data_IF_717586005587
#
_entry.id   IF_717586005587
#
_cell.length_a   1.000
_cell.length_b   1.000
_cell.length_c   1.000
_cell.angle_alpha   90.00
_cell.angle_beta   90.00
_cell.angle_gamma   90.00
#
_symmetry.space_group_name_H-M   'P 1'
#
loop_
_entity.id
_entity.type
_entity.pdbx_description
1 polymer ?
#
# COMPACT_ATOMS: atom_id res chain seq x y z
N UNK A 1 -14.90 -13.98 -2.49
CA UNK A 1 -14.07 -13.12 -1.38
C UNK A 1 -13.02 -13.05 -0.71
N UNK A 2 -12.59 -11.60 -1.31
CA UNK A 2 -10.89 -11.19 -0.90
C UNK A 2 -10.27 -11.66 1.05
N UNK A 3 -9.37 -11.94 0.85
CA UNK A 3 -8.66 -12.18 2.46
C UNK A 3 -7.55 -11.10 1.97
N UNK A 4 -7.86 -10.53 3.01
CA UNK A 4 -6.54 -9.39 3.38
C UNK A 4 -5.47 -9.66 3.43
N UNK A 5 -5.81 -10.80 4.01
CA UNK A 5 -4.04 -11.54 4.92
C UNK A 5 -2.81 -12.14 3.38
N UNK A 6 -4.34 -13.02 2.71
CA UNK A 6 -3.67 -13.89 1.38
C UNK A 6 -3.38 -12.83 0.29
N UNK A 7 -3.73 -11.30 0.32
CA UNK A 7 -3.90 -10.20 -0.45
C UNK A 7 -2.36 -9.65 -0.44
N UNK A 8 -2.33 -9.45 0.70
CA UNK A 8 -1.30 -8.43 1.71
C UNK A 8 0.04 -9.52 1.45
N UNK A 9 0.27 -11.02 1.55
CA UNK A 9 1.12 -12.11 1.80
C UNK A 9 1.22 -12.21 -0.37
N UNK A 10 0.68 -12.19 -0.68
CA UNK A 10 0.69 -11.79 -2.17
C UNK A 10 1.54 -10.73 -3.35
N UNK A 11 1.01 -10.14 -2.07
CA UNK A 11 1.58 -8.51 -2.46
C UNK A 11 3.20 -8.48 -2.17
N UNK A 12 3.47 -8.66 -1.08
CA UNK A 12 4.80 -8.20 0.17
C UNK A 12 5.98 -9.04 -0.63
N UNK A 13 5.38 -11.16 -1.13
CA UNK A 13 6.17 -11.66 -1.68
C UNK A 13 6.78 -11.23 -3.05
N UNK A 14 5.89 -10.44 -3.63
CA UNK A 14 6.06 -10.05 -5.18
C UNK A 14 6.53 -8.62 -5.34
N UNK A 15 6.92 -7.62 -4.17
CA UNK A 15 7.47 -6.80 -3.63
C UNK A 15 9.25 -7.02 -3.42
N UNK A 16 8.88 -7.83 -2.88
CA UNK A 16 10.25 -8.37 -1.88
C UNK A 16 10.92 -9.16 -3.64
N UNK A 17 10.25 -10.30 -4.12
CA UNK A 17 10.98 -10.50 -5.17
C UNK A 17 11.92 -9.29 -6.15
N UNK A 18 10.95 -8.18 -6.37
CA UNK A 18 11.69 -7.14 -7.09
C UNK A 18 12.54 -6.54 -6.05
N UNK A 19 12.98 -6.73 -5.03
CA UNK A 19 14.12 -5.93 -4.33
C UNK A 19 13.44 -4.75 -4.06
N UNK A 20 11.92 -4.53 -3.91
CA UNK A 20 11.37 -2.96 -4.09
C UNK A 20 11.11 -2.70 -1.97
N UNK A 21 11.61 -1.93 -1.60
CA UNK A 21 11.36 -1.77 -0.31
C UNK A 21 10.51 -1.12 0.05
N UNK A 22 9.60 -1.81 1.13
CA UNK A 22 8.61 -1.06 1.44
C UNK A 22 8.27 -1.07 3.19
N UNK A 23 7.15 -0.57 3.56
CA UNK A 23 6.73 -1.22 5.32
C UNK A 23 5.24 -0.42 5.12
N UNK A 24 4.59 -1.73 5.88
CA UNK A 24 3.19 -1.36 6.08
C UNK A 24 2.90 -0.75 6.52
N UNK A 25 1.64 0.25 6.51
CA UNK A 25 1.22 1.61 7.46
C UNK A 25 -0.44 1.48 7.32
N UNK A 26 -0.93 2.37 8.01
CA UNK A 26 -2.10 2.98 8.64
C UNK A 26 -2.98 1.50 9.04
N UNK A 27 -4.12 1.15 9.24
CA UNK A 27 -4.75 0.52 9.90
C UNK A 27 -4.27 -1.43 9.89
N UNK A 28 -3.35 -1.52 8.88
CA UNK A 28 -3.02 -2.60 9.14
C UNK A 28 -1.88 -2.95 10.65
N UNK A 29 -0.99 -1.90 9.97
CA UNK A 29 0.60 -1.56 10.74
C UNK A 29 -0.31 -1.50 12.14
N UNK A 30 -1.38 -0.91 12.72
CA UNK A 30 -1.95 -0.79 14.01
C UNK A 30 -2.97 -2.13 14.64
N UNK A 31 -3.28 -2.74 13.57
CA UNK A 31 -3.42 -4.11 13.90
C UNK A 31 -2.05 -5.00 14.48
N UNK A 32 -1.11 -4.66 13.52
CA UNK A 32 0.10 -5.80 13.33
C UNK A 32 0.95 -5.53 14.96
N UNK A 33 0.33 -3.86 15.88
CA UNK A 33 1.18 -3.79 16.89
C UNK A 33 0.27 -3.96 18.01
N UNK A 34 -1.08 -4.66 17.24
CA UNK A 34 -1.78 -5.47 18.94
C UNK A 34 -3.00 -4.05 19.14
N UNK A 35 -3.33 -2.96 17.85
CA UNK A 35 -4.15 -2.14 18.64
C UNK A 35 -5.52 -2.29 17.67
N UNK A 36 -6.58 -2.75 18.05
CA UNK A 36 -7.29 -3.79 16.89
C UNK A 36 -8.23 -2.39 16.61
N UNK A 37 -8.30 -2.35 14.84
CA UNK A 37 -8.90 -1.54 13.79
C UNK A 37 -9.71 -2.36 13.16
N UNK A 38 -10.94 -2.28 12.53
CA UNK A 38 -11.24 -2.40 11.42
C UNK A 38 -11.17 -1.59 10.29
N UNK A 39 -10.49 -2.09 9.39
CA UNK A 39 -10.03 -1.70 8.26
C UNK A 39 -9.75 -2.76 7.00
N UNK A 40 -10.13 -2.36 5.62
CA UNK A 40 -10.25 -3.16 4.63
C UNK A 40 -9.86 -2.38 3.48
N UNK A 41 -8.80 -1.86 3.93
CA UNK A 41 -7.82 -1.35 2.62
C UNK A 41 -6.30 -2.12 3.04
N UNK A 42 -5.14 -1.98 1.95
CA UNK A 42 -3.63 -2.03 2.11
C UNK A 42 -3.14 -1.04 1.70
N UNK A 43 -2.42 -0.32 2.87
CA UNK A 43 -1.39 0.75 2.67
C UNK A 43 0.21 0.42 2.62
N UNK A 44 1.03 0.68 1.66
CA UNK A 44 2.07 0.71 1.95
C UNK A 44 2.97 2.15 1.48
N UNK A 45 3.92 2.31 2.88
CA UNK A 45 4.76 3.24 3.00
C UNK A 45 6.03 3.04 1.95
N UNK A 46 6.17 3.16 0.63
CA UNK A 46 7.29 2.91 -0.30
C UNK A 46 8.28 4.54 -0.46
N UNK A 47 9.83 4.70 -0.89
CA UNK A 47 10.47 5.67 -1.09
C UNK A 47 9.61 5.63 -3.05
N UNK A 48 9.88 7.40 -3.25
CA UNK A 48 9.21 7.59 -4.41
C UNK A 48 10.17 6.90 -5.59
N UNK A 49 11.19 6.67 -5.20
CA UNK A 49 12.27 5.55 -6.86
C UNK A 49 11.53 4.45 -6.63
N UNK A 50 10.67 4.07 -5.81
CA UNK A 50 10.07 2.40 -6.09
C UNK A 50 8.62 2.18 -6.58
N UNK A 51 7.89 3.52 -6.74
CA UNK A 51 6.06 3.50 -7.04
C UNK A 51 5.81 3.52 -8.26
N UNK A 52 6.44 3.37 -9.08
CA UNK A 52 6.27 2.80 -10.32
C UNK A 52 6.06 1.21 -10.62
N UNK A 53 7.45 0.71 -9.97
CA UNK A 53 7.13 -0.15 -10.38
C UNK A 53 6.60 -1.45 -9.30
N UNK A 54 6.22 -0.97 -8.12
CA UNK A 54 5.64 -1.30 -6.79
C UNK A 54 4.01 -1.41 -7.24
N UNK A 55 3.91 -0.34 -8.35
CA UNK A 55 2.49 0.12 -8.70
C UNK A 55 2.34 -1.37 -9.84
N UNK A 56 3.09 -1.64 -10.76
CA UNK A 56 3.33 -2.93 -11.59
C UNK A 56 3.45 -4.12 -11.18
N UNK A 57 3.87 -4.17 -10.21
CA UNK A 57 4.23 -5.45 -9.02
C UNK A 57 2.81 -5.59 -8.18
N UNK A 58 2.00 -4.72 -7.93
CA UNK A 58 0.71 -4.87 -7.71
C UNK A 58 -1.00 -4.71 -8.64
N UNK A 59 -0.68 -4.30 -9.97
CA UNK A 59 -1.14 -4.79 -10.81
C UNK A 59 -1.09 -6.20 -11.34
N UNK A 60 0.23 -7.34 -11.25
CA UNK A 60 0.52 -8.54 -11.41
C UNK A 60 -0.49 -9.05 -10.56
N UNK A 61 -0.39 -8.30 -8.95
CA UNK A 61 -1.28 -9.59 -8.47
C UNK A 61 -3.11 -9.17 -8.34
N UNK A 62 -3.35 -8.45 -9.32
CA UNK A 62 -5.00 -8.15 -9.46
C UNK A 62 -5.10 -6.98 -8.99
N UNK A 63 -4.21 -5.93 -8.89
CA UNK A 63 -4.55 -4.48 -8.28
C UNK A 63 -4.68 -3.61 -9.72
N UNK A 64 -5.86 -3.56 -11.00
CA UNK A 64 -5.82 -3.73 -12.23
C UNK A 64 -6.33 -2.41 -12.23
N UNK A 65 -7.19 -1.83 -11.46
CA UNK A 65 -8.18 -0.32 -11.53
C UNK A 65 -7.14 0.84 -10.86
N UNK A 66 -6.61 0.94 -11.83
CA UNK A 66 -5.79 2.77 -11.30
C UNK A 66 -6.61 3.58 -11.12
N UNK A 67 -6.20 4.21 -9.91
CA UNK A 67 -7.39 5.37 -9.27
C UNK A 67 -5.87 6.62 -9.61
N UNK A 68 -6.68 8.02 -9.40
CA UNK A 68 -6.06 9.18 -9.71
C UNK A 68 -5.43 9.42 -8.51
N UNK A 69 -4.59 10.15 -8.81
CA UNK A 69 -2.68 10.88 -8.00
C UNK A 69 -3.76 11.68 -6.88
N UNK A 70 -3.55 11.03 -5.59
CA UNK A 70 -3.59 11.72 -4.26
C UNK A 70 -3.01 12.67 -3.70
N UNK A 71 -2.90 13.94 -3.97
CA UNK A 71 -2.17 14.85 -3.02
C UNK A 71 -2.82 15.66 -1.87
N UNK A 72 -2.32 16.05 -0.54
CA UNK A 72 -2.80 16.22 0.75
C UNK A 72 -1.48 17.38 0.97
N UNK A 73 -1.89 18.29 1.87
CA UNK A 73 -1.43 19.50 2.41
C UNK A 73 -0.47 19.81 1.91
N UNK A 74 -0.97 20.19 0.32
CA UNK A 74 0.09 20.88 -0.38
C UNK A 74 0.97 20.20 -0.80
N UNK A 75 0.74 18.74 -1.29
CA UNK A 75 1.91 17.81 -1.81
C UNK A 75 2.98 17.16 -0.27
N UNK A 76 2.61 17.20 0.69
CA UNK A 76 3.39 16.84 1.74
C UNK A 76 2.83 15.48 1.95
N UNK A 77 1.86 15.05 1.73
CA UNK A 77 1.86 13.27 1.37
C UNK A 77 0.85 13.16 0.07
N UNK A 78 1.83 12.32 -0.55
CA UNK A 78 1.24 11.76 -1.62
C UNK A 78 1.18 10.50 -1.82
N UNK A 79 0.11 10.31 -2.46
CA UNK A 79 -0.70 8.68 -2.32
C UNK A 79 -0.80 8.26 -3.92
N UNK A 80 -0.17 6.74 -4.80
CA UNK A 80 -0.96 6.65 -5.49
C UNK A 80 -1.78 5.27 -5.37
N UNK A 81 -2.88 5.11 -5.88
CA UNK A 81 -4.05 3.82 -5.57
C UNK A 81 -4.46 3.15 -6.57
N UNK A 82 -4.18 1.71 -6.47
CA UNK A 82 -4.46 1.00 -7.12
C UNK A 82 -5.50 -0.61 -6.55
N UNK A 83 -6.71 -0.91 -7.19
CA UNK A 83 -7.73 -1.54 -6.57
C UNK A 83 -8.26 -3.06 -7.26
N UNK A 84 -8.42 -3.76 -6.75
CA UNK A 84 -9.05 -5.07 -6.85
C UNK A 84 -10.39 -4.87 -6.72
N UNK A 85 -10.93 -6.16 -7.79
CA UNK A 85 -12.61 -6.53 -7.55
C UNK A 85 -12.45 -7.50 -7.66
N UNK A 86 -13.13 -8.53 -6.64
CA UNK A 86 -13.00 -9.65 -6.62
C UNK A 86 -14.77 -10.20 -7.57
N UNK A 87 -15.05 -11.53 -7.38
CA UNK A 87 -16.49 -11.93 -8.21
C UNK A 87 -17.39 -12.00 -7.75
N UNK A 88 -17.18 -11.48 -6.45
CA UNK A 88 -18.56 -11.13 -5.92
C UNK A 88 -18.74 -9.42 -5.87
N UNK A 89 -18.08 -8.37 -6.29
CA UNK A 89 -18.30 -6.96 -6.47
C UNK A 89 -17.65 -6.22 -5.36
N UNK A 90 -16.44 -6.97 -4.11
CA UNK A 90 -15.89 -6.74 -3.46
C UNK A 90 -14.49 -5.51 -3.68
N UNK A 91 -14.25 -4.48 -3.24
CA UNK A 91 -13.55 -3.54 -3.76
C UNK A 91 -12.53 -3.74 -2.45
N UNK A 92 -10.84 -4.03 -3.06
CA UNK A 92 -10.08 -3.60 -1.96
C UNK A 92 -9.10 -3.16 -2.84
N UNK A 93 -9.21 -1.97 -1.63
CA UNK A 93 -7.50 -0.95 -2.59
C UNK A 93 -6.22 -1.18 -1.85
N UNK A 94 -5.29 -0.73 -2.31
CA UNK A 94 -3.88 -0.43 -2.15
C UNK A 94 -3.53 1.09 -2.48
N UNK A 95 -2.93 1.61 -1.30
CA UNK A 95 -2.47 2.65 -1.61
C UNK A 95 -0.69 2.56 -1.33
N UNK A 96 -0.42 3.24 -2.09
CA UNK A 96 1.48 3.30 -1.66
C UNK A 96 1.52 4.83 -1.44
N UNK A 97 1.76 4.66 -0.06
CA UNK A 97 1.98 6.35 0.45
C UNK A 97 3.67 6.67 0.37
N UNK A 98 3.70 7.56 -0.38
CA UNK A 98 5.03 8.14 -0.85
C UNK A 98 5.94 8.46 -0.11
N UNK A 99 7.35 7.95 0.22
CA UNK A 99 7.83 9.03 1.38
C UNK A 99 8.13 10.43 0.81
N UNK A 100 7.54 11.17 1.61
CA UNK A 100 7.99 12.34 1.81
C UNK A 100 8.70 13.01 2.40
N UNK A 101 9.23 14.44 2.70
CA UNK A 101 9.94 14.80 3.82
C UNK A 101 9.25 14.94 5.11
N UNK A 102 8.28 14.72 4.97
CA UNK A 102 7.33 14.70 6.37
C UNK A 102 7.45 13.52 7.07
N UNK A 103 7.48 12.28 6.40
CA UNK A 103 7.36 11.25 6.62
C UNK A 103 8.79 10.26 6.51
N UNK A 104 9.74 11.24 6.24
CA UNK A 104 11.18 10.23 6.29
C UNK A 104 11.15 9.69 7.76
N UNK A 105 10.91 10.40 8.65
CA UNK A 105 11.49 9.55 10.63
C UNK A 105 10.74 8.32 10.57
N UNK A 106 9.47 8.18 9.75
CA UNK A 106 8.56 7.17 9.90
C UNK A 106 9.18 6.07 9.31
N UNK A 107 9.44 6.58 7.77
CA UNK A 107 10.06 5.91 6.88
C UNK A 107 11.62 5.00 7.65
N UNK A 108 12.53 5.83 8.02
CA UNK A 108 13.48 5.51 8.60
C UNK A 108 13.55 4.43 10.30
N UNK A 109 12.94 4.85 10.69
CA UNK A 109 12.09 4.47 12.26
C UNK A 109 11.64 3.52 11.57
N UNK A 110 10.11 2.56 11.45
CA UNK A 110 9.02 2.05 10.86
C UNK A 110 8.46 1.72 11.92
N UNK A 111 8.08 3.34 12.76
CA UNK A 111 7.37 3.84 13.66
C UNK A 111 6.22 4.82 13.67
#
# INVERSE_FOLDING_TARGET
MLSLVDELESLVQGLESAGIENAVCGGLSLAIHGYPRATLDIKLLTPETYVEEAIEVGIGCGFDIVGDDLSFKDGKVEIRRISKIDSVGEILSLDFVIVTPILTNVWEERE
#
